data_IF_674171918854
#
_entry.id   IF_674171918854
#
_cell.length_a   1.000
_cell.length_b   1.000
_cell.length_c   1.000
_cell.angle_alpha   90.00
_cell.angle_beta   90.00
_cell.angle_gamma   90.00
#
_symmetry.space_group_name_H-M   'P 1'
#
loop_
_entity.id
_entity.type
_entity.pdbx_description
1 polymer ?
#
# COMPACT_ATOMS: atom_id res chain seq x y z
N UNK A 1 4.43 -0.32 -18.81
CA UNK A 1 4.97 0.28 -17.30
C UNK A 1 4.73 -0.42 -16.58
N UNK A 2 4.71 -1.89 -16.39
CA UNK A 2 4.03 -2.83 -15.68
C UNK A 2 5.11 -3.92 -15.16
N UNK A 3 6.74 -3.28 -15.31
CA UNK A 3 7.91 -4.13 -14.81
C UNK A 3 8.73 -4.25 -13.32
N UNK A 4 8.37 -2.54 -12.96
CA UNK A 4 9.29 -2.41 -11.41
C UNK A 4 8.42 -2.82 -10.01
N UNK A 5 7.43 -3.42 -10.04
CA UNK A 5 6.58 -4.20 -9.31
C UNK A 5 6.99 -5.61 -9.27
N UNK A 6 6.91 -6.32 -10.45
CA UNK A 6 7.52 -7.66 -9.98
C UNK A 6 8.82 -8.02 -9.62
N UNK A 7 9.55 -7.43 -9.60
CA UNK A 7 10.78 -7.54 -9.22
C UNK A 7 11.33 -8.24 -7.90
N UNK A 8 10.71 -7.32 -6.91
CA UNK A 8 10.32 -7.95 -5.64
C UNK A 8 9.91 -9.37 -5.24
N UNK A 9 10.26 -10.68 -5.80
CA UNK A 9 10.71 -11.92 -5.44
C UNK A 9 11.34 -11.45 -4.55
N UNK A 10 11.52 -11.06 -2.96
CA UNK A 10 12.29 -11.59 -1.73
C UNK A 10 12.06 -12.72 -1.57
N UNK A 11 13.44 -13.11 -1.77
CA UNK A 11 13.89 -14.24 -1.32
C UNK A 11 13.63 -14.44 0.10
N UNK A 12 12.63 -15.47 0.33
CA UNK A 12 11.96 -15.31 2.17
C UNK A 12 13.65 -16.08 3.25
N UNK A 13 14.24 -16.89 2.30
CA UNK A 13 15.44 -17.36 2.78
C UNK A 13 16.12 -16.55 3.27
N UNK A 14 16.92 -14.91 2.52
CA UNK A 14 17.17 -13.82 2.88
C UNK A 14 16.59 -13.34 3.91
N UNK A 15 15.50 -13.06 3.76
CA UNK A 15 15.00 -12.28 5.14
C UNK A 15 14.83 -13.25 6.27
N UNK A 16 14.51 -14.69 6.19
CA UNK A 16 14.75 -15.37 7.51
C UNK A 16 16.75 -14.90 8.17
N UNK A 17 17.15 -14.89 7.30
CA UNK A 17 18.32 -15.02 7.94
C UNK A 17 18.67 -13.60 8.32
N UNK A 18 18.35 -12.48 7.84
CA UNK A 18 18.05 -11.07 8.57
C UNK A 18 17.34 -11.20 9.66
N UNK A 19 16.56 -11.90 9.83
CA UNK A 19 15.84 -12.03 10.60
C UNK A 19 15.84 -12.66 11.86
N UNK A 20 17.05 -13.78 11.89
CA UNK A 20 17.94 -14.53 12.82
C UNK A 20 18.60 -13.84 13.12
N UNK A 21 19.84 -13.38 12.34
CA UNK A 21 21.13 -12.12 12.99
C UNK A 21 20.18 -11.43 13.67
N UNK A 22 18.79 -10.12 13.46
CA UNK A 22 18.59 -9.34 14.21
C UNK A 22 18.26 -9.65 15.43
N UNK A 23 17.23 -11.24 15.57
CA UNK A 23 16.61 -11.46 16.75
C UNK A 23 18.35 -11.80 17.70
N UNK A 24 19.21 -12.03 17.18
CA UNK A 24 20.41 -12.38 18.34
C UNK A 24 21.51 -10.91 18.20
N UNK A 25 20.72 -9.80 17.95
CA UNK A 25 21.19 -8.22 18.23
C UNK A 25 21.99 -7.26 16.95
N UNK A 26 21.81 -8.00 16.62
CA UNK A 26 23.10 -7.84 15.01
C UNK A 26 22.27 -6.47 14.64
N UNK A 27 22.13 -4.99 14.73
CA UNK A 27 21.58 -3.88 14.26
C UNK A 27 21.67 -3.46 12.64
N UNK A 28 22.95 -4.09 11.86
CA UNK A 28 22.75 -4.13 10.29
C UNK A 28 21.93 -5.01 9.61
N UNK A 29 21.47 -5.83 10.12
CA UNK A 29 21.07 -6.99 9.12
C UNK A 29 19.07 -6.59 9.85
N UNK A 30 18.83 -6.12 11.12
CA UNK A 30 17.66 -5.12 11.36
C UNK A 30 17.39 -4.34 10.68
N UNK A 31 18.51 -3.07 10.15
CA UNK A 31 18.38 -2.03 9.08
C UNK A 31 18.05 -2.80 7.88
N UNK A 32 18.90 -3.81 7.08
CA UNK A 32 19.25 -3.91 5.80
C UNK A 32 17.36 -4.81 5.97
N UNK A 33 16.91 -5.07 6.83
CA UNK A 33 15.18 -5.70 7.11
C UNK A 33 15.00 -5.02 6.67
N UNK A 34 14.28 -3.35 7.28
CA UNK A 34 13.57 -2.81 6.90
C UNK A 34 13.95 -1.81 5.97
N UNK A 35 14.97 -1.61 5.25
CA UNK A 35 15.41 -0.88 4.04
C UNK A 35 14.66 -1.80 2.90
N UNK A 36 14.62 -2.74 2.72
CA UNK A 36 13.98 -3.99 2.32
C UNK A 36 12.77 -4.03 2.33
N UNK A 37 12.02 -3.76 3.37
CA UNK A 37 10.16 -3.61 3.50
C UNK A 37 9.80 -2.32 3.50
N UNK A 38 10.56 -1.25 3.47
CA UNK A 38 9.90 0.22 3.93
C UNK A 38 9.06 0.32 2.87
N UNK A 39 9.81 0.81 1.64
CA UNK A 39 9.06 1.27 0.49
C UNK A 39 7.80 0.82 0.10
N UNK A 40 7.60 -0.68 0.04
CA UNK A 40 6.32 -1.06 0.07
C UNK A 40 4.85 -1.05 0.97
N UNK A 41 5.52 -0.59 1.79
CA UNK A 41 4.42 -0.51 3.43
C UNK A 41 4.31 1.21 3.09
N UNK A 42 5.48 2.11 2.84
CA UNK A 42 5.19 3.21 2.78
C UNK A 42 4.06 3.22 1.30
N UNK A 43 4.43 3.00 0.23
CA UNK A 43 3.57 2.93 -0.97
C UNK A 43 1.67 2.31 -0.48
N UNK A 44 1.85 1.27 0.37
CA UNK A 44 0.46 0.89 0.83
C UNK A 44 -0.51 2.32 1.37
N UNK A 45 0.35 2.40 2.33
CA UNK A 45 0.06 3.68 3.57
C UNK A 45 -0.52 4.79 2.79
N UNK A 46 0.45 5.33 1.39
CA UNK A 46 0.29 6.29 1.03
C UNK A 46 -1.02 6.42 0.25
N UNK A 47 -1.37 5.04 -0.84
CA UNK A 47 -2.65 4.86 -0.99
C UNK A 47 -3.75 4.80 -0.77
N UNK A 48 -3.39 4.02 1.21
CA UNK A 48 -4.61 4.22 1.90
C UNK A 48 -5.24 5.70 2.44
N UNK A 49 -4.16 6.17 2.74
CA UNK A 49 -3.96 7.86 3.04
C UNK A 49 -4.22 9.13 2.73
N UNK A 50 -3.29 8.85 1.36
CA UNK A 50 -3.30 9.81 0.60
C UNK A 50 -2.52 11.34 1.02
N UNK A 51 -1.89 11.40 1.85
CA UNK A 51 -0.81 12.25 1.77
C UNK A 51 0.64 11.89 2.65
N UNK A 52 1.67 12.66 2.12
CA UNK A 52 3.04 12.01 2.15
C UNK A 52 2.67 12.09 3.68
N UNK A 53 3.08 13.14 4.24
CA UNK A 53 3.23 12.79 5.78
C UNK A 53 2.57 12.03 6.64
N UNK A 54 1.26 12.21 6.44
CA UNK A 54 0.54 10.69 7.27
C UNK A 54 0.70 9.27 6.77
N UNK A 55 1.40 9.06 5.52
CA UNK A 55 1.98 7.96 5.03
C UNK A 55 2.87 7.63 5.91
N UNK A 56 4.24 8.98 6.18
CA UNK A 56 5.51 8.55 6.41
C UNK A 56 5.06 8.16 8.34
N UNK A 57 4.20 9.22 8.50
CA UNK A 57 3.99 8.86 9.87
C UNK A 57 3.22 7.27 10.29
N UNK A 58 2.57 6.80 9.50
CA UNK A 58 1.64 5.45 9.52
C UNK A 58 2.94 4.16 8.99
N UNK A 59 3.72 4.38 7.96
CA UNK A 59 4.90 3.53 7.77
C UNK A 59 6.09 3.49 8.94
N UNK A 60 6.34 4.60 9.27
CA UNK A 60 7.34 4.73 11.00
C UNK A 60 6.71 3.46 11.82
N UNK A 61 5.16 3.97 12.24
CA UNK A 61 3.93 3.04 13.72
C UNK A 61 4.26 1.50 12.73
N UNK A 62 3.91 1.42 11.64
CA UNK A 62 4.05 -0.07 11.42
C UNK A 62 5.25 -0.52 11.28
N UNK A 63 6.54 0.17 11.37
CA UNK A 63 7.86 -0.48 11.07
C UNK A 63 7.90 -0.72 12.47
N UNK A 64 7.36 0.63 13.66
CA UNK A 64 7.96 0.06 14.81
C UNK A 64 7.28 -1.15 15.08
N UNK A 65 6.18 -1.22 14.84
CA UNK A 65 5.21 -2.45 15.05
C UNK A 65 5.63 -4.17 14.73
N UNK A 66 6.17 -3.80 13.68
CA UNK A 66 7.10 -5.33 13.12
C UNK A 66 8.24 -5.50 13.88
N UNK A 67 8.99 -4.58 14.30
CA UNK A 67 10.29 -4.69 14.74
C UNK A 67 10.08 -4.97 16.23
N UNK A 68 9.19 -4.25 17.00
CA UNK A 68 8.99 -4.92 18.49
C UNK A 68 8.05 -6.20 18.56
N UNK A 69 7.34 -6.91 17.20
CA UNK A 69 6.96 -8.25 17.24
C UNK A 69 7.73 -9.18 16.50
N UNK A 70 8.75 -8.92 16.23
CA UNK A 70 9.59 -9.57 15.38
C UNK A 70 10.09 -10.98 15.43
N UNK A 71 10.10 -11.24 17.33
CA UNK A 71 10.39 -12.43 17.67
C UNK A 71 9.05 -13.11 17.78
N UNK A 72 7.62 -12.91 17.34
CA UNK A 72 6.20 -13.50 17.08
C UNK A 72 6.46 -13.74 15.46
N UNK A 73 7.68 -13.62 15.25
CA UNK A 73 7.59 -14.28 13.58
C UNK A 73 7.74 -15.99 13.44
N UNK A 74 6.83 -16.50 12.88
CA UNK A 74 7.25 -17.98 12.74
C UNK A 74 7.34 -18.19 11.42
N UNK A 75 8.72 -18.57 10.91
CA UNK A 75 8.72 -19.31 9.64
C UNK A 75 7.90 -20.60 8.83
N UNK A 76 7.67 -21.48 10.08
CA UNK A 76 6.78 -22.72 9.30
C UNK A 76 5.21 -21.79 9.38
N UNK A 77 4.88 -20.36 9.56
CA UNK A 77 3.43 -20.13 9.18
C UNK A 77 2.92 -19.55 7.91
N UNK A 78 4.53 -19.38 7.40
CA UNK A 78 4.28 -18.74 6.27
C UNK A 78 5.49 -17.63 6.15
N UNK A 79 5.53 -17.13 5.12
CA UNK A 79 6.37 -16.31 4.71
C UNK A 79 6.73 -14.50 5.22
N UNK A 80 8.01 -14.29 5.76
CA UNK A 80 8.19 -12.93 6.02
C UNK A 80 7.01 -11.81 5.51
N UNK A 81 7.28 -11.76 3.93
CA UNK A 81 6.71 -10.90 3.67
C UNK A 81 5.26 -11.21 3.72
N UNK A 82 4.49 -12.07 3.92
CA UNK A 82 2.68 -12.28 4.23
C UNK A 82 2.78 -11.76 5.65
N UNK A 83 3.61 -11.88 6.57
CA UNK A 83 3.50 -11.49 8.44
C UNK A 83 3.53 -10.00 8.35
N UNK A 84 4.16 -9.31 7.29
CA UNK A 84 4.60 -7.87 7.64
C UNK A 84 3.31 -7.31 6.81
N UNK A 85 2.82 -7.90 5.96
CA UNK A 85 1.41 -7.44 5.32
C UNK A 85 0.69 -7.61 5.86
N UNK A 86 0.29 -8.62 6.62
CA UNK A 86 -0.90 -8.70 8.00
C UNK A 86 -0.94 -7.39 9.21
N UNK A 87 0.64 -7.64 9.42
CA UNK A 87 0.91 -6.09 10.48
C UNK A 87 0.09 -4.85 9.66
N UNK A 88 0.69 -4.39 8.31
CA UNK A 88 0.82 -3.60 7.49
C UNK A 88 -1.15 -2.93 7.35
N UNK A 89 -1.75 -3.98 6.91
CA UNK A 89 -3.95 -4.26 6.86
C UNK A 89 -4.26 -4.03 8.00
N UNK A 90 -4.04 -4.84 9.05
CA UNK A 90 -4.25 -4.59 10.54
C UNK A 90 -4.45 -3.28 10.87
N UNK A 91 -2.80 -2.37 10.77
CA UNK A 91 -3.03 -0.77 11.36
C UNK A 91 -3.67 -0.09 10.27
N UNK A 92 -3.06 0.19 9.20
CA UNK A 92 -4.61 0.70 8.12
C UNK A 92 -5.90 0.74 8.03
N UNK A 93 -6.44 -0.61 8.47
CA UNK A 93 -7.77 -0.80 9.06
C UNK A 93 -7.90 -0.06 10.38
N UNK A 94 -7.58 -0.35 11.65
CA UNK A 94 -7.24 0.02 12.98
C UNK A 94 -7.53 1.44 12.54
N UNK A 95 -6.87 1.98 12.24
CA UNK A 95 -6.75 3.89 12.10
C UNK A 95 -8.13 4.79 11.98
N UNK A 96 -7.94 5.76 13.14
CA UNK A 96 -9.36 6.29 13.21
C UNK A 96 -10.29 7.08 12.03
N UNK A 97 -10.76 6.74 11.93
CA UNK A 97 -11.78 7.31 10.56
C UNK A 97 -11.39 9.22 10.36
N UNK A 98 -11.24 10.02 11.58
CA UNK A 98 -10.97 11.32 11.28
C UNK A 98 -10.55 11.96 10.78
N UNK A 99 -8.77 11.42 10.16
CA UNK A 99 -8.31 12.26 9.14
C UNK A 99 -8.39 11.85 7.86
N UNK A 100 -9.33 10.78 7.29
CA UNK A 100 -9.67 10.38 5.76
C UNK A 100 -11.01 11.27 5.96
N UNK A 101 -11.80 10.65 6.03
CA UNK A 101 -13.20 11.66 5.80
C UNK A 101 -13.18 12.68 5.86
N UNK A 102 -12.11 13.38 6.08
CA UNK A 102 -12.18 15.63 6.12
C UNK A 102 -11.46 15.36 4.61
N UNK A 103 -10.65 14.96 3.89
CA UNK A 103 -10.37 14.76 2.70
C UNK A 103 -11.03 14.62 1.69
N UNK A 104 -12.37 13.62 1.42
CA UNK A 104 -13.29 14.28 1.02
C UNK A 104 -13.67 15.31 0.13
N UNK A 105 -14.05 16.05 1.04
CA UNK A 105 -14.05 17.42 1.22
C UNK A 105 -13.12 18.35 0.30
N UNK A 106 -11.75 18.35 0.33
CA UNK A 106 -10.88 18.22 -0.21
C UNK A 106 -10.97 17.88 -2.17
N UNK A 107 -11.27 17.13 -2.48
CA UNK A 107 -11.26 16.05 -3.46
C UNK A 107 -12.37 17.26 -4.57
N UNK A 108 -13.52 17.53 -4.10
CA UNK A 108 -14.15 18.20 -4.84
C UNK A 108 -13.66 19.50 -5.04
N UNK A 109 -12.68 20.23 -4.39
CA UNK A 109 -12.09 21.62 -4.96
C UNK A 109 -10.82 20.96 -5.49
N UNK A 110 -10.10 19.31 -5.65
CA UNK A 110 -9.30 18.99 -6.45
C UNK A 110 -9.80 18.46 -7.79
N UNK A 111 -10.78 18.13 -8.18
CA UNK A 111 -11.89 17.61 -9.28
C UNK A 111 -11.64 19.14 -9.51
N UNK A 112 -12.46 20.15 -8.98
CA UNK A 112 -12.36 21.60 -9.99
C UNK A 112 -11.47 21.93 -10.18
N UNK A 113 -10.19 21.77 -9.64
CA UNK A 113 -9.22 22.20 -10.16
C UNK A 113 -8.67 21.58 -11.17
N UNK A 114 -8.77 20.26 -11.57
CA UNK A 114 -8.28 19.16 -12.61
C UNK A 114 -9.46 19.71 -13.52
N UNK A 115 -10.71 20.49 -13.74
CA UNK A 115 -11.56 20.83 -14.69
C UNK A 115 -11.24 22.12 -15.41
N UNK A 116 -10.62 23.22 -14.59
CA UNK A 116 -9.92 24.55 -14.39
C UNK A 116 -9.03 24.34 -15.14
N UNK A 117 -8.02 23.04 -15.44
CA UNK A 117 -6.51 22.67 -16.12
C UNK A 117 -6.71 23.31 -18.02
N UNK A 118 -6.12 24.14 -18.49
CA UNK A 118 -6.11 24.42 -19.76
C UNK A 118 -5.96 22.93 -20.34
N UNK A 119 -6.56 22.53 -21.69
CA UNK A 119 -6.65 21.43 -22.34
C UNK A 119 -5.36 21.72 -23.19
N UNK A 120 -3.97 22.25 -22.80
CA UNK A 120 -3.09 22.17 -23.87
C UNK A 120 -1.97 21.44 -23.65
N UNK A 121 -2.12 20.63 -24.73
CA UNK A 121 -1.55 19.44 -25.50
C UNK A 121 -0.44 20.06 -26.09
N UNK A 122 0.01 21.27 -26.35
CA UNK A 122 1.18 21.41 -26.83
C UNK A 122 2.55 22.30 -26.23
N UNK A 123 3.18 21.16 -25.51
CA UNK A 123 4.60 21.67 -25.16
C UNK A 123 5.45 20.92 -24.57
N UNK A 124 6.36 20.63 -24.62
CA UNK A 124 7.02 18.97 -23.92
C UNK A 124 8.05 20.47 -22.96
N UNK A 125 7.42 20.87 -21.55
CA UNK A 125 8.16 21.41 -21.16
C UNK A 125 8.61 20.40 -19.73
N UNK A 126 9.29 20.37 -18.72
CA UNK A 126 10.21 19.29 -17.70
C UNK A 126 8.77 19.49 -16.61
N UNK A 127 8.38 20.47 -16.36
CA UNK A 127 6.77 20.63 -15.46
C UNK A 127 6.07 19.86 -15.53
N UNK A 128 5.97 19.45 -16.96
CA UNK A 128 4.33 18.45 -17.64
C UNK A 128 4.87 16.94 -17.42
N UNK A 129 6.03 16.53 -16.72
CA UNK A 129 6.29 15.20 -16.44
C UNK A 129 5.51 14.95 -15.01
N UNK A 130 6.02 15.92 -14.18
CA UNK A 130 5.49 16.52 -12.95
C UNK A 130 3.92 16.44 -12.95
N UNK A 131 3.34 17.08 -13.65
CA UNK A 131 2.03 17.52 -13.85
C UNK A 131 1.35 16.47 -13.97
N UNK A 132 2.30 15.79 -15.00
CA UNK A 132 1.28 14.10 -15.76
C UNK A 132 1.04 13.52 -14.21
N UNK A 133 2.10 13.29 -13.72
CA UNK A 133 2.38 12.24 -12.48
C UNK A 133 1.38 12.91 -11.75
N UNK A 134 1.31 14.14 -11.26
CA UNK A 134 0.42 14.50 -10.28
C UNK A 134 -1.09 14.24 -10.73
N UNK A 135 -1.36 14.44 -11.70
CA UNK A 135 -3.07 14.01 -12.59
C UNK A 135 -3.21 12.82 -12.18
N UNK A 136 -2.17 11.86 -12.91
CA UNK A 136 -2.50 10.02 -12.42
C UNK A 136 -2.44 9.99 -11.09
N UNK A 137 -1.78 10.22 -10.31
CA UNK A 137 -2.26 10.39 -8.66
C UNK A 137 -3.61 10.79 -8.14
N UNK A 138 -3.68 12.19 -8.90
CA UNK A 138 -4.84 11.84 -8.66
C UNK A 138 -6.46 11.39 -9.30
N UNK A 139 -6.24 11.27 -10.44
CA UNK A 139 -6.69 10.15 -11.09
C UNK A 139 -7.24 9.27 -10.24
N UNK A 140 -6.14 8.54 -9.74
CA UNK A 140 -6.36 6.95 -9.12
C UNK A 140 -6.50 7.43 -7.44
N UNK A 141 -5.90 8.12 -6.99
CA UNK A 141 -6.57 8.53 -6.23
C UNK A 141 -8.15 9.03 -6.10
N UNK A 142 -8.68 9.80 -6.55
CA UNK A 142 -10.39 10.02 -7.53
C UNK A 142 -11.00 8.36 -7.70
N UNK A 143 -10.13 7.61 -8.02
CA UNK A 143 -11.28 6.43 -8.44
C UNK A 143 -11.37 5.60 -7.17
N UNK A 144 -9.79 5.39 -6.10
CA UNK A 144 -10.11 4.79 -5.17
C UNK A 144 -11.19 5.18 -3.70
N UNK A 145 -11.53 6.38 -4.11
CA UNK A 145 -12.59 7.10 -3.25
C UNK A 145 -14.05 6.53 -3.37
N UNK A 146 -14.01 5.94 -4.30
CA UNK A 146 -15.18 5.46 -4.62
C UNK A 146 -15.59 3.98 -3.37
N UNK A 147 -14.19 3.69 -2.97
CA UNK A 147 -14.34 2.22 -2.25
C UNK A 147 -14.11 2.74 -0.84
N UNK A 148 -15.14 2.30 0.10
CA UNK A 148 -14.86 1.88 1.63
C UNK A 148 -12.90 1.26 1.75
N UNK A 149 -12.59 1.12 3.22
CA UNK A 149 -11.62 1.29 3.40
C UNK A 149 -10.55 0.03 3.25
N UNK A 150 -11.93 -1.40 3.58
CA UNK A 150 -11.61 -2.41 3.35
C UNK A 150 -11.37 -2.86 1.60
N UNK A 151 -12.37 -2.32 0.74
CA UNK A 151 -12.41 -2.57 -0.38
C UNK A 151 -11.00 -2.03 -0.79
N UNK A 152 -10.77 -0.63 -0.04
CA UNK A 152 -9.89 0.01 -1.28
C UNK A 152 -8.27 -0.65 -0.72
N UNK A 153 -8.13 -1.42 1.14
CA UNK A 153 -6.86 -2.22 0.96
C UNK A 153 -7.05 -3.82 -0.07
N UNK A 154 -8.05 -4.40 -0.12
CA UNK A 154 -7.83 -5.32 -0.76
C UNK A 154 -7.82 -4.67 -2.18
N UNK A 155 -8.01 -3.93 -2.71
CA UNK A 155 -8.23 -3.41 -4.30
C UNK A 155 -6.22 -3.45 -4.43
N UNK A 156 -6.00 -2.56 -3.36
CA UNK A 156 -4.72 -2.29 -3.30
C UNK A 156 -3.34 -3.45 -3.29
N UNK A 157 -3.91 -4.33 -2.33
CA UNK A 157 -3.42 -5.66 -2.60
C UNK A 157 -3.52 -6.62 -3.77
N UNK A 158 -4.35 -6.89 -4.16
CA UNK A 158 -4.50 -7.68 -5.65
C UNK A 158 -4.62 -7.05 -6.53
N UNK A 159 -5.01 -5.48 -6.84
CA UNK A 159 -4.86 -4.94 -7.74
C UNK A 159 -4.05 -4.36 -8.42
N UNK A 160 -3.19 -3.47 -7.56
CA UNK A 160 -2.16 -3.03 -7.29
C UNK A 160 -0.74 -3.72 -7.40
N UNK A 161 -0.75 -4.20 -5.93
CA UNK A 161 0.86 -5.15 -5.56
C UNK A 161 0.42 -6.74 -6.37
N UNK A 162 -0.39 -7.07 -7.06
CA UNK A 162 -0.29 -8.52 -7.34
C UNK A 162 -0.39 -9.84 -6.59
N UNK A 163 -1.15 -9.60 -4.91
CA UNK A 163 -1.33 -10.58 -4.45
C UNK A 163 -2.18 -11.57 -5.07
N UNK A 164 -1.56 -12.95 -4.78
CA UNK A 164 -2.83 -14.00 -4.58
C UNK A 164 -3.80 -14.27 -4.08
N UNK A 165 -4.81 -14.67 -4.73
CA UNK A 165 -5.68 -15.08 -3.46
C UNK A 165 -5.35 -15.42 -2.44
N UNK A 166 -4.69 -16.65 -2.04
CA UNK A 166 -4.19 -17.27 -1.39
C UNK A 166 -3.30 -16.25 -0.02
N UNK A 167 -2.38 -15.30 -0.90
CA UNK A 167 -1.64 -14.44 -0.33
C UNK A 167 -2.91 -13.33 0.60
N UNK A 168 -3.63 -12.86 -0.51
CA UNK A 168 -4.28 -11.85 0.17
C UNK A 168 -5.74 -12.10 1.28
N UNK A 169 -5.83 -13.73 1.14
CA UNK A 169 -6.73 -14.01 2.03
C UNK A 169 -6.32 -14.51 3.06
N UNK A 170 -4.83 -15.01 2.90
CA UNK A 170 -3.88 -14.88 4.62
C UNK A 170 -3.65 -13.18 4.79
N UNK A 171 -3.52 -12.12 4.06
CA UNK A 171 -3.32 -10.89 4.64
C UNK A 171 -4.37 -10.38 5.63
N UNK A 172 -5.85 -10.48 4.91
CA UNK A 172 -6.89 -9.80 5.26
C UNK A 172 -7.90 -10.63 5.80
N UNK A 173 -7.37 -11.77 6.39
CA UNK A 173 -8.02 -12.89 7.17
C UNK A 173 -9.36 -13.29 6.76
N UNK A 174 -9.40 -13.95 6.00
CA UNK A 174 -10.49 -14.14 4.83
C UNK A 174 -10.14 -15.32 4.33
N UNK A 175 -11.64 -16.15 3.58
CA UNK A 175 -11.47 -16.94 2.78
C UNK A 175 -11.19 -15.97 1.43
N UNK A 176 -10.37 -17.69 0.47
CA UNK A 176 -9.79 -17.64 -0.65
C UNK A 176 -11.19 -16.81 -1.37
N UNK A 177 -12.15 -17.36 -1.31
CA UNK A 177 -13.63 -17.26 -2.06
C UNK A 177 -13.78 -15.97 -1.89
N UNK A 178 -14.19 -15.44 -0.34
CA UNK A 178 -14.05 -14.00 -0.55
C UNK A 178 -13.42 -12.65 -0.41
N UNK A 179 -12.20 -13.51 -0.59
CA UNK A 179 -10.86 -11.99 -0.94
C UNK A 179 -10.98 -12.18 -2.15
N UNK A 180 -11.49 -12.94 -3.43
CA UNK A 180 -11.47 -12.85 -4.93
C UNK A 180 -13.03 -11.96 -5.16
N UNK A 181 -14.00 -12.54 -4.75
CA UNK A 181 -15.41 -11.71 -4.38
C UNK A 181 -15.13 -10.10 -4.02
N UNK A 182 -14.22 -9.64 -2.88
CA UNK A 182 -13.60 -8.35 -2.32
C UNK A 182 -13.25 -7.79 -3.40
N UNK A 183 -12.12 -8.19 -4.04
CA UNK A 183 -11.24 -7.98 -5.35
C UNK A 183 -12.18 -8.20 -6.52
N UNK A 184 -13.09 -8.54 -6.90
CA UNK A 184 -14.02 -8.06 -7.62
C UNK A 184 -14.92 -6.75 -7.93
N UNK A 185 -15.61 -6.99 -6.62
CA UNK A 185 -16.69 -5.91 -6.45
C UNK A 185 -16.02 -4.49 -6.17
N UNK A 186 -14.78 -4.34 -5.86
CA UNK A 186 -13.90 -3.45 -5.99
C UNK A 186 -13.37 -2.60 -7.44
N UNK A 187 -13.14 -4.01 -8.34
CA UNK A 187 -12.43 -3.25 -9.36
C UNK A 187 -13.56 -3.24 -10.25
N UNK A 188 -15.55 -3.38 -10.46
CA UNK A 188 -16.18 -3.20 -11.07
C UNK A 188 -17.02 -1.43 -10.38
N UNK A 189 -16.64 -1.28 -9.09
CA UNK A 189 -16.66 0.05 -8.40
C UNK A 189 -16.20 0.74 -9.16
N UNK A 190 -14.88 0.59 -9.53
CA UNK A 190 -13.69 1.61 -9.95
C UNK A 190 -14.10 1.50 -11.38
N UNK A 191 -15.41 0.61 -12.18
CA UNK A 191 -15.01 1.18 -13.31
C UNK A 191 -16.35 1.59 -13.87
N UNK A 192 -17.26 1.54 -12.87
CA UNK A 192 -18.77 1.83 -13.07
C UNK A 192 -18.57 3.43 -12.93
N UNK A 193 -17.70 3.91 -12.11
CA UNK A 193 -17.48 5.53 -11.35
C UNK A 193 -16.60 6.05 -12.48
#
# INVERSE_FOLDING_TARGET
MGSRFHEHKHNNQADQELIRQALDGNRESLEKLILRHQDWIYNIAFKMVMDHDDAADVTQEILIKAITSLSSYDPERGAFRTWIYRITANHVLAMKKKKFEYRIHDMERYVSLIEKMPDDRSGSHPDQRLLEEEVKIGCMTGMMMCLNRRERLVFILGGIFGLTDVEGSQVMEVSRANFRKMLSRARRKILDH
#
